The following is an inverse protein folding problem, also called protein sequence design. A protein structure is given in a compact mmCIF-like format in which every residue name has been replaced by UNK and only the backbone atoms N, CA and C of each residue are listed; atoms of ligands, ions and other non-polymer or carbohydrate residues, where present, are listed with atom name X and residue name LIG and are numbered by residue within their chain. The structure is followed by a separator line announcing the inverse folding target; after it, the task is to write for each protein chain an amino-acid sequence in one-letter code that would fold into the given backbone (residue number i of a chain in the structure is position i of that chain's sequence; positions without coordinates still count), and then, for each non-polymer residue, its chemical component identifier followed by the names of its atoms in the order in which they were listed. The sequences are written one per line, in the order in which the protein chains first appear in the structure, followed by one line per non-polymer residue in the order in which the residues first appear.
data_IF_717310309153
#
_entry.id   IF_717310309153
#
_cell.length_a   1.000
_cell.length_b   1.000
_cell.length_c   1.000
_cell.angle_alpha   90.00
_cell.angle_beta   90.00
_cell.angle_gamma   90.00
#
_symmetry.space_group_name_H-M   'P 1'
#
loop_
_entity.id
_entity.type
_entity.pdbx_description
1 polymer ?
#
# COMPACT_ATOMS: atom_id res chain seq x y z
N UNK A 1 -30.01 -5.13 -12.13
CA UNK A 1 -28.71 -4.96 -11.77
C UNK A 1 -27.82 -4.08 -11.17
N UNK A 2 -27.33 -4.29 -9.25
CA UNK A 2 -27.02 -5.51 -8.72
C UNK A 2 -26.39 -4.67 -7.60
N UNK A 3 -27.06 -4.58 -5.99
CA UNK A 3 -26.92 -3.89 -5.19
C UNK A 3 -25.07 -4.27 -4.56
N UNK A 4 -24.18 -3.27 -4.56
CA UNK A 4 -22.74 -4.06 -4.34
C UNK A 4 -22.94 -3.73 -2.59
N UNK A 5 -23.07 -4.79 -2.25
CA UNK A 5 -22.96 -5.16 -0.72
C UNK A 5 -22.70 -4.50 0.14
N UNK A 6 -23.06 -3.70 0.96
CA UNK A 6 -22.21 -3.02 2.20
C UNK A 6 -22.10 -4.00 3.22
N UNK A 7 -20.77 -4.90 3.02
CA UNK A 7 -19.56 -5.09 4.04
C UNK A 7 -18.47 -4.15 3.65
N UNK A 8 -18.25 -3.24 4.57
CA UNK A 8 -17.30 -2.70 5.33
C UNK A 8 -17.44 -2.15 6.50
N UNK A 9 -17.22 -3.93 7.24
CA UNK A 9 -16.97 -3.61 8.64
C UNK A 9 -15.65 -4.10 9.27
N UNK A 10 -14.55 -3.95 8.25
CA UNK A 10 -13.37 -4.33 8.93
C UNK A 10 -12.24 -4.04 7.87
N UNK A 11 -11.95 -3.43 6.97
CA UNK A 11 -11.33 -2.56 6.07
C UNK A 11 -10.89 -1.29 6.74
N UNK A 12 -9.41 -0.98 7.35
CA UNK A 12 -8.61 0.17 7.18
C UNK A 12 -8.64 0.18 5.58
N UNK A 13 -9.05 1.49 5.16
CA UNK A 13 -8.93 2.29 3.86
C UNK A 13 -7.61 3.03 4.04
N UNK A 14 -6.64 1.71 3.14
CA UNK A 14 -5.18 1.94 3.19
C UNK A 14 -4.83 2.49 1.47
N UNK A 15 -4.55 3.63 1.10
CA UNK A 15 -4.25 4.13 -0.36
C UNK A 15 -2.64 3.64 -0.18
N UNK A 16 -2.45 2.97 -1.29
CA UNK A 16 -1.37 2.59 -1.95
C UNK A 16 -1.19 3.87 -3.15
N UNK A 17 0.41 4.53 -3.00
CA UNK A 17 0.60 5.34 -4.58
C UNK A 17 1.21 4.89 -5.40
N UNK A 18 1.24 5.46 -6.59
CA UNK A 18 1.85 4.35 -7.71
C UNK A 18 3.21 4.50 -7.21
N UNK A 19 3.45 3.09 -8.39
CA UNK A 19 4.70 2.95 -8.63
C UNK A 19 5.65 2.50 -7.14
N UNK A 20 4.84 2.27 -5.89
CA UNK A 20 5.39 1.51 -5.25
C UNK A 20 5.37 0.31 -4.74
N UNK A 21 6.09 -0.32 -3.76
CA UNK A 21 6.77 -1.65 -3.74
C UNK A 21 6.32 -1.97 -2.54
N UNK A 22 5.64 -3.42 -1.88
CA UNK A 22 5.43 -4.03 -0.81
C UNK A 22 5.65 -5.29 -0.86
N UNK A 23 6.58 -5.33 0.07
CA UNK A 23 7.49 -6.84 0.28
C UNK A 23 6.71 -8.18 0.26
N UNK A 24 7.23 -9.36 -0.25
CA UNK A 24 6.24 -10.16 0.61
C UNK A 24 6.38 -10.34 1.95
N UNK A 25 4.62 -11.27 2.77
CA UNK A 25 4.74 -10.97 4.53
C UNK A 25 4.36 -9.74 4.71
N UNK A 26 4.44 -8.79 4.26
CA UNK A 26 4.08 -7.28 4.94
C UNK A 26 2.78 -7.07 5.01
N UNK A 27 2.80 -6.64 6.47
CA UNK A 27 1.33 -5.84 6.77
C UNK A 27 1.04 -5.07 6.95
N UNK A 28 0.73 -4.06 5.84
CA UNK A 28 0.52 -2.37 5.45
C UNK A 28 -0.46 -1.79 6.47
N UNK A 29 -0.54 -1.20 7.15
CA UNK A 29 -1.68 -0.54 8.72
C UNK A 29 -1.77 0.99 8.40
N UNK A 30 -1.09 1.38 7.48
CA UNK A 30 -0.82 2.83 7.43
C UNK A 30 -0.65 2.74 5.61
N UNK A 31 -1.18 4.17 4.86
CA UNK A 31 -0.68 4.38 3.48
C UNK A 31 0.60 4.48 2.96
N UNK A 32 0.29 3.84 1.82
CA UNK A 32 1.87 3.85 1.36
C UNK A 32 2.21 4.93 0.09
N UNK A 33 3.50 5.77 0.62
CA UNK A 33 3.42 7.00 -0.44
C UNK A 33 3.84 6.49 -2.12
N UNK A 34 3.88 7.33 -2.77
CA UNK A 34 4.18 6.83 -4.40
C UNK A 34 5.88 6.96 -3.85
N UNK A 35 6.21 5.60 -4.65
CA UNK A 35 7.70 5.33 -5.25
C UNK A 35 8.07 4.93 -4.31
N UNK A 36 7.58 4.44 -3.21
CA UNK A 36 8.22 4.46 -1.95
C UNK A 36 8.04 2.50 -1.69
N UNK A 37 9.10 2.03 -1.20
CA UNK A 37 9.46 0.60 -0.53
C UNK A 37 9.22 0.52 0.78
N UNK A 38 8.08 -0.70 0.79
CA UNK A 38 7.58 -0.77 2.75
C UNK A 38 8.06 -2.48 2.96
N UNK A 39 8.24 -2.61 3.94
CA UNK A 39 9.13 -4.05 4.51
C UNK A 39 8.16 -4.22 6.12
N UNK A 40 8.14 -5.05 6.65
CA UNK A 40 7.68 -5.38 7.97
C UNK A 40 6.22 -5.93 8.37
N UNK A 41 6.15 -6.02 9.60
CA UNK A 41 4.48 -6.34 10.24
C UNK A 41 4.94 -5.75 11.73
N UNK A 42 4.25 -4.29 11.74
CA UNK A 42 3.64 -3.42 10.40
C UNK A 42 4.79 -3.00 9.61
N UNK A 43 3.81 -2.70 8.52
CA UNK A 43 4.77 -1.90 7.07
C UNK A 43 5.97 -0.53 7.59
N UNK A 44 6.88 -0.78 7.44
CA UNK A 44 7.73 0.35 7.62
C UNK A 44 8.45 0.80 6.62
N UNK A 45 8.24 2.09 6.06
CA UNK A 45 9.54 2.72 4.80
C UNK A 45 11.18 2.15 5.23
N UNK A 46 11.31 1.61 4.01
CA UNK A 46 12.38 1.25 3.89
C UNK A 46 13.35 2.39 2.80
N UNK A 47 13.15 2.59 1.58
CA UNK A 47 13.91 3.76 1.20
C UNK A 47 12.77 4.38 0.11
N UNK A 48 13.02 5.37 -0.89
CA UNK A 48 12.25 6.01 -1.80
C UNK A 48 12.77 4.95 -3.01
N UNK A 49 12.09 4.82 -4.36
CA UNK A 49 12.85 4.71 -5.59
C UNK A 49 13.18 5.40 -6.39
N UNK A 50 13.78 5.38 -6.86
CA UNK A 50 14.96 6.47 -8.02
C UNK A 50 14.24 6.45 -9.50
N UNK A 51 13.23 7.37 -10.08
CA UNK A 51 12.76 6.93 -11.47
C UNK A 51 14.03 7.76 -12.15
N UNK A 52 14.79 7.32 -12.95
CA UNK A 52 15.12 8.13 -14.11
C UNK A 52 14.15 8.43 -15.24
N UNK A 53 14.36 9.15 -15.52
CA UNK A 53 13.59 10.12 -16.78
C UNK A 53 14.57 9.98 -18.22
N UNK A 54 14.34 9.04 -18.43
CA UNK A 54 14.79 8.32 -19.84
C UNK A 54 14.75 9.57 -20.99
#
# INVERSE_FOLDING_TARGET
MSAENPINYFLLLVTIGDNSIVAAGVVVTKGVLENAVVIGVPAKFKKRLMIILV
#
